data_IF_300356836106
#
_entry.id   IF_300356836106
#
_cell.length_a   1.000
_cell.length_b   1.000
_cell.length_c   1.000
_cell.angle_alpha   90.00
_cell.angle_beta   90.00
_cell.angle_gamma   90.00
#
_symmetry.space_group_name_H-M   'P 1'
#
loop_
_entity.id
_entity.type
_entity.pdbx_description
1 polymer ?
#
# COMPACT_ATOMS: atom_id res chain seq x y z
N UNK A 1 -19.50 23.72 41.92
CA UNK A 1 -19.31 22.89 40.95
C UNK A 1 -20.06 23.14 39.50
N UNK A 2 -19.07 23.45 38.65
CA UNK A 2 -19.40 24.11 37.13
C UNK A 2 -17.97 23.94 35.92
N UNK A 3 -18.32 23.70 35.05
CA UNK A 3 -17.18 23.39 33.88
C UNK A 3 -15.67 22.77 33.78
N UNK A 4 -16.00 21.56 34.20
CA UNK A 4 -14.32 20.91 33.93
C UNK A 4 -14.86 19.35 33.03
N UNK A 5 -15.69 19.54 31.71
CA UNK A 5 -15.82 18.40 31.08
C UNK A 5 -15.91 18.58 29.83
N UNK A 6 -15.44 19.96 29.11
CA UNK A 6 -16.18 20.58 27.95
C UNK A 6 -14.41 20.43 27.10
N UNK A 7 -13.21 20.52 27.38
CA UNK A 7 -12.26 20.54 26.86
C UNK A 7 -12.03 19.60 26.37
N UNK A 8 -11.78 18.78 27.19
CA UNK A 8 -10.97 17.09 26.81
C UNK A 8 -11.87 16.78 25.29
N UNK A 9 -12.86 16.89 25.30
CA UNK A 9 -14.17 16.41 23.76
C UNK A 9 -13.55 17.75 22.47
N UNK A 10 -13.28 18.64 22.85
CA UNK A 10 -13.21 19.44 21.75
C UNK A 10 -11.68 19.49 21.42
N UNK A 11 -11.01 19.36 22.51
CA UNK A 11 -9.49 18.86 21.61
C UNK A 11 -9.00 17.86 21.19
N UNK A 12 -10.22 16.85 21.38
CA UNK A 12 -10.06 15.42 20.35
C UNK A 12 -10.43 15.63 19.24
N UNK A 13 -11.91 16.26 18.71
CA UNK A 13 -12.36 16.51 17.67
C UNK A 13 -11.32 17.37 16.69
N UNK A 14 -10.51 18.25 17.50
CA UNK A 14 -9.52 18.84 16.91
C UNK A 14 -8.80 18.26 16.41
N UNK A 15 -8.01 16.88 17.04
CA UNK A 15 -6.98 15.97 16.74
C UNK A 15 -7.75 15.01 15.04
N UNK A 16 -8.54 14.76 15.43
CA UNK A 16 -9.55 14.18 14.57
C UNK A 16 -9.47 15.12 13.32
N UNK A 17 -9.82 16.08 13.18
CA UNK A 17 -9.30 16.83 12.18
C UNK A 17 -8.55 17.25 11.12
N UNK A 18 -7.25 17.27 12.30
CA UNK A 18 -5.91 17.37 11.84
C UNK A 18 -5.11 16.01 11.23
N UNK A 19 -5.63 15.16 11.91
CA UNK A 19 -5.39 13.55 11.49
C UNK A 19 -6.29 13.46 9.71
N UNK A 20 -7.70 14.12 9.72
CA UNK A 20 -8.12 14.03 8.26
C UNK A 20 -7.34 14.82 7.56
N UNK A 21 -7.07 15.99 7.81
CA UNK A 21 -6.51 16.85 6.63
C UNK A 21 -4.77 16.59 6.06
N UNK A 22 -3.79 15.74 7.23
CA UNK A 22 -2.65 14.71 7.28
C UNK A 22 -2.76 13.88 6.01
N UNK A 23 -3.96 12.88 6.08
CA UNK A 23 -3.83 11.94 6.00
C UNK A 23 -4.39 12.28 4.16
N UNK A 24 -5.18 12.87 3.61
CA UNK A 24 -5.82 13.90 2.62
C UNK A 24 -4.47 14.30 1.68
N UNK A 25 -4.11 15.80 2.34
CA UNK A 25 -2.73 16.14 1.96
C UNK A 25 -1.51 15.36 1.53
N UNK A 26 -0.91 14.48 2.75
CA UNK A 26 0.14 13.69 2.82
C UNK A 26 0.35 12.57 2.53
N UNK A 27 -0.70 11.86 2.87
CA UNK A 27 -1.02 10.23 2.19
C UNK A 27 -1.92 10.15 0.97
N UNK A 28 -2.53 10.89 0.05
CA UNK A 28 -3.69 10.04 -0.82
C UNK A 28 -3.18 9.05 -1.21
N UNK A 29 -2.58 8.62 -1.58
CA UNK A 29 -2.09 6.94 -2.31
C UNK A 29 -2.96 6.21 -1.08
N UNK A 30 -2.33 6.19 0.16
CA UNK A 30 -2.76 5.52 1.29
C UNK A 30 -4.37 5.21 1.01
N UNK A 31 -4.96 6.52 0.98
CA UNK A 31 -6.71 6.57 0.81
C UNK A 31 -7.27 5.46 -0.67
N UNK A 32 -6.82 6.03 -1.82
CA UNK A 32 -6.76 5.20 -2.71
C UNK A 32 -6.34 3.56 -2.66
N UNK A 33 -5.19 2.93 -1.87
CA UNK A 33 -5.25 1.80 -1.89
C UNK A 33 -6.34 1.75 -0.54
N UNK A 34 -6.74 2.06 0.30
CA UNK A 34 -7.80 1.36 1.05
C UNK A 34 -8.89 1.21 0.24
N UNK A 35 -8.96 1.84 -0.49
CA UNK A 35 -10.36 2.27 -1.28
C UNK A 35 -10.73 1.16 -2.05
N UNK A 36 -9.64 0.24 -2.60
CA UNK A 36 -9.55 -0.83 -3.40
C UNK A 36 -9.80 -1.93 -2.50
N UNK A 37 -8.93 -2.36 -1.59
CA UNK A 37 -8.87 -3.64 -0.65
C UNK A 37 -9.63 -3.73 0.58
N UNK A 38 -10.25 -2.60 0.65
CA UNK A 38 -11.33 -2.43 1.95
C UNK A 38 -12.90 -2.62 1.11
N UNK A 39 -12.72 -1.84 0.13
CA UNK A 39 -14.43 -1.92 -0.61
C UNK A 39 -14.54 -2.31 -1.64
N UNK A 40 -13.27 -2.93 -2.50
CA UNK A 40 -13.40 -4.00 -3.65
C UNK A 40 -13.03 -2.81 -5.07
N UNK A 41 -13.07 -1.42 -4.47
CA UNK A 41 -12.90 -0.38 -6.23
C UNK A 41 -11.88 -0.34 -6.38
N UNK A 42 -11.58 -1.25 -7.73
CA UNK A 42 -10.54 -1.36 -8.45
C UNK A 42 -9.98 0.14 -9.49
N UNK A 43 -11.31 0.98 -9.34
CA UNK A 43 -11.25 1.83 -10.71
C UNK A 43 -11.09 3.27 -9.61
N UNK A 44 -10.63 2.96 -8.26
CA UNK A 44 -10.61 4.70 -7.38
C UNK A 44 -9.43 5.53 -7.97
N UNK A 45 -10.00 6.34 -8.76
CA UNK A 45 -9.05 8.01 -9.23
C UNK A 45 -8.39 8.37 -7.94
N UNK A 46 -9.33 8.87 -7.35
CA UNK A 46 -9.21 9.43 -5.84
C UNK A 46 -10.16 8.98 -4.54
N UNK A 47 -9.22 9.17 -3.63
CA UNK A 47 -10.25 9.17 -2.69
C UNK A 47 -9.89 10.23 -1.28
N UNK A 48 -11.16 10.12 -0.49
CA UNK A 48 -10.79 11.68 0.59
C UNK A 48 -11.29 11.46 2.06
N UNK A 49 -10.27 11.08 2.68
CA UNK A 49 -11.41 10.78 3.90
C UNK A 49 -12.15 12.05 4.32
N UNK A 50 -13.18 11.66 4.57
CA UNK A 50 -14.08 13.08 5.52
C UNK A 50 -14.25 12.91 6.54
N UNK A 51 -14.52 11.97 7.33
CA UNK A 51 -14.81 11.39 8.49
C UNK A 51 -13.63 10.33 9.30
N UNK A 52 -13.68 10.57 10.36
CA UNK A 52 -12.76 10.16 11.13
C UNK A 52 -12.88 9.84 12.81
N UNK A 53 -13.29 8.58 13.71
CA UNK A 53 -13.64 8.72 14.81
C UNK A 53 -12.58 7.71 15.57
N UNK A 54 -13.38 7.19 17.05
CA UNK A 54 -13.05 6.01 17.74
C UNK A 54 -13.58 4.78 17.02
N UNK A 55 -14.35 4.57 16.37
CA UNK A 55 -15.31 3.39 16.20
C UNK A 55 -15.00 3.02 14.17
N UNK A 56 -14.84 4.29 13.52
CA UNK A 56 -15.01 3.94 12.32
C UNK A 56 -14.30 5.38 11.66
N UNK A 57 -13.69 5.10 10.16
CA UNK A 57 -13.52 6.41 9.29
C UNK A 57 -14.59 6.19 7.84
N UNK A 58 -14.54 7.41 7.24
CA UNK A 58 -15.41 7.26 5.88
C UNK A 58 -14.98 7.87 4.92
N UNK A 59 -14.43 7.25 3.70
CA UNK A 59 -14.07 7.82 2.74
C UNK A 59 -15.07 8.41 1.22
N UNK A 60 -14.91 9.19 1.13
CA UNK A 60 -15.22 9.55 -0.74
C UNK A 60 -14.36 9.20 -1.53
N UNK A 61 -15.07 8.37 -2.36
CA UNK A 61 -14.16 7.33 -3.78
C UNK A 61 -14.82 7.81 -4.65
N UNK A 62 -13.94 8.83 -5.33
CA UNK A 62 -14.00 8.76 -7.27
C UNK A 62 -13.53 7.85 -7.61
N UNK A 63 -14.39 7.15 -7.96
CA UNK A 63 -13.83 6.26 -9.80
C UNK A 63 -14.26 6.26 -11.17
N UNK A 64 -13.56 6.19 -11.96
CA UNK A 64 -13.74 6.48 -13.71
C UNK A 64 -14.24 4.64 -13.83
N UNK A 65 -15.69 5.07 -13.94
CA UNK A 65 -16.03 3.37 -14.82
C UNK A 65 -16.02 4.05 -16.33
N UNK A 66 -15.97 3.28 -17.43
CA UNK A 66 -15.95 3.94 -18.77
C UNK A 66 -17.36 4.56 -19.20
N UNK A 67 -18.15 4.28 -18.89
CA UNK A 67 -19.31 5.25 -19.06
C UNK A 67 -19.28 6.45 -17.97
N UNK A 68 -19.02 6.70 -17.34
CA UNK A 68 -19.36 7.94 -15.83
C UNK A 68 -18.07 8.11 -15.06
N UNK A 69 -17.98 9.42 -14.76
CA UNK A 69 -17.38 9.04 -12.91
C UNK A 69 -18.40 8.98 -12.04
N UNK A 70 -17.68 8.27 -11.13
CA UNK A 70 -19.03 7.65 -10.43
C UNK A 70 -18.45 7.96 -8.51
N UNK A 71 -18.73 9.07 -7.97
CA UNK A 71 -18.11 9.29 -6.81
C UNK A 71 -19.37 8.54 -5.62
N UNK A 72 -18.91 7.47 -4.70
CA UNK A 72 -18.83 6.77 -3.55
C UNK A 72 -18.39 7.12 -2.48
N UNK A 73 -19.62 6.94 -1.50
CA UNK A 73 -19.41 6.91 -0.18
C UNK A 73 -19.05 5.95 0.81
N UNK A 74 -18.13 5.87 1.50
CA UNK A 74 -17.80 4.18 2.07
C UNK A 74 -17.63 4.45 3.31
N UNK A 75 -17.93 3.27 4.61
CA UNK A 75 -17.55 3.70 5.27
C UNK A 75 -16.81 2.50 6.23
N UNK A 76 -15.93 2.34 7.16
CA UNK A 76 -15.42 0.91 7.71
C UNK A 76 -15.32 0.98 8.86
N UNK A 77 -15.77 0.34 9.43
CA UNK A 77 -15.69 0.20 11.15
C UNK A 77 -14.58 -0.53 12.12
N UNK A 78 -13.94 0.05 12.69
CA UNK A 78 -12.91 -0.81 12.90
C UNK A 78 -13.19 -2.23 14.09
N UNK A 79 -12.73 -3.09 14.16
CA UNK A 79 -12.49 -4.14 14.73
C UNK A 79 -13.24 -4.02 15.98
N UNK A 80 -12.43 -3.12 16.47
CA UNK A 80 -12.74 -2.85 18.26
C UNK A 80 -12.72 -1.53 18.18
N UNK A 81 -13.30 -0.81 18.99
CA UNK A 81 -13.14 0.60 19.30
C UNK A 81 -12.41 1.47 19.91
N UNK A 82 -11.39 2.23 19.32
CA UNK A 82 -10.26 2.79 19.95
C UNK A 82 -10.01 3.66 21.03
N UNK A 83 -9.16 3.99 21.61
CA UNK A 83 -9.03 4.72 22.96
C UNK A 83 -9.23 6.28 22.63
N UNK A 84 -8.05 6.63 21.64
CA UNK A 84 -7.85 7.78 21.30
C UNK A 84 -7.63 8.37 19.21
N UNK A 85 -7.66 9.55 19.51
CA UNK A 85 -7.47 9.71 17.77
C UNK A 85 -6.14 9.53 17.45
N UNK A 86 -4.94 9.50 18.30
CA UNK A 86 -3.83 8.77 18.07
C UNK A 86 -3.92 7.50 17.44
N UNK A 87 -4.75 6.49 18.25
CA UNK A 87 -4.78 5.23 17.91
C UNK A 87 -5.76 4.95 16.36
N UNK A 88 -6.06 5.90 16.41
CA UNK A 88 -7.24 5.78 15.35
C UNK A 88 -6.22 6.36 13.88
N UNK A 89 -5.23 7.11 14.00
CA UNK A 89 -4.48 7.45 12.86
C UNK A 89 -3.14 5.90 13.21
N UNK A 90 -2.92 5.38 14.00
CA UNK A 90 -2.14 4.07 13.42
C UNK A 90 -2.71 3.04 13.59
N UNK A 91 -3.77 2.84 13.34
CA UNK A 91 -4.71 1.86 12.65
C UNK A 91 -4.97 1.97 11.46
N UNK A 92 -5.26 3.78 10.49
CA UNK A 92 -4.82 3.92 9.28
C UNK A 92 -3.72 3.69 8.40
N UNK A 93 -2.20 3.83 8.99
CA UNK A 93 -0.98 3.57 8.92
C UNK A 93 -0.77 2.09 9.08
N UNK A 94 -1.33 1.08 10.04
CA UNK A 94 -1.04 -0.36 9.95
C UNK A 94 -2.18 -0.59 8.52
N UNK A 95 -3.00 -0.32 8.41
CA UNK A 95 -4.21 -0.74 7.23
C UNK A 95 -3.48 -1.01 6.04
N UNK A 96 -2.40 0.58 6.20
CA UNK A 96 -1.76 0.71 4.77
C UNK A 96 -0.40 -0.10 4.56
N UNK A 97 0.31 -0.16 5.41
CA UNK A 97 1.38 -0.93 6.13
C UNK A 97 1.17 -2.51 5.70
N UNK A 98 -0.03 -3.07 5.64
CA UNK A 98 -0.94 -4.31 5.61
C UNK A 98 -1.09 -4.59 4.62
N UNK A 99 -1.43 -3.68 3.44
CA UNK A 99 -2.01 -3.53 2.08
C UNK A 99 -1.10 -3.16 0.96
N UNK A 100 0.13 -2.42 1.95
CA UNK A 100 1.57 -2.30 0.59
C UNK A 100 1.93 -3.64 0.31
N UNK A 101 2.21 -3.67 -0.80
CA UNK A 101 3.09 -5.10 -0.73
C UNK A 101 4.38 -4.92 0.22
N UNK A 102 4.77 -5.99 0.63
CA UNK A 102 5.84 -6.21 1.59
C UNK A 102 7.01 -5.74 0.40
N UNK A 103 7.81 -4.51 0.46
CA UNK A 103 9.04 -4.43 -0.52
C UNK A 103 10.03 -6.26 -0.27
N UNK A 104 9.96 -6.96 -0.87
CA UNK A 104 10.72 -8.13 -0.92
C UNK A 104 11.71 -7.81 -0.54
N UNK A 105 12.51 -8.43 0.84
CA UNK A 105 13.74 -7.37 1.35
C UNK A 105 14.64 -8.39 0.28
N UNK A 106 15.09 -7.33 -1.31
CA UNK A 106 16.13 -8.20 -1.89
C UNK A 106 17.24 -8.13 -0.98
N UNK A 107 17.32 -9.13 -0.22
CA UNK A 107 19.09 -9.43 -0.12
C UNK A 107 19.61 -10.00 -1.52
N UNK A 108 20.63 -9.46 -1.69
CA UNK A 108 20.87 -9.34 -3.02
C UNK A 108 22.49 -10.33 -3.25
N UNK A 109 22.37 -11.49 -2.09
CA UNK A 109 22.61 -12.26 -1.67
C UNK A 109 22.20 -13.68 -2.85
N UNK A 110 20.81 -13.37 -2.99
CA UNK A 110 20.00 -14.69 -3.42
C UNK A 110 19.72 -14.16 -4.79
N UNK A 111 19.82 -13.40 -5.89
CA UNK A 111 20.17 -13.01 -7.28
C UNK A 111 20.89 -13.82 -7.85
N UNK A 112 22.11 -13.99 -7.65
CA UNK A 112 23.36 -14.43 -8.27
C UNK A 112 23.27 -16.24 -7.95
N UNK A 113 22.81 -16.66 -7.23
CA UNK A 113 21.93 -18.40 -7.06
C UNK A 113 20.79 -18.87 -7.71
N UNK A 114 19.48 -17.85 -7.90
CA UNK A 114 19.11 -17.86 -9.09
C UNK A 114 19.10 -18.59 -10.86
N UNK A 115 20.11 -17.28 -10.91
CA UNK A 115 20.60 -17.10 -11.93
C UNK A 115 21.92 -18.41 -12.38
N UNK A 116 22.71 -18.64 -11.54
CA UNK A 116 23.26 -19.87 -11.60
C UNK A 116 22.75 -21.18 -11.42
N UNK A 117 21.09 -21.45 -11.21
CA UNK A 117 20.84 -22.32 -10.88
C UNK A 117 20.40 -23.22 -12.23
N UNK A 118 20.18 -22.53 -13.29
CA UNK A 118 19.86 -23.04 -14.47
C UNK A 118 20.54 -23.41 -15.33
N UNK A 119 21.82 -23.00 -15.45
CA UNK A 119 22.72 -23.65 -16.59
C UNK A 119 23.66 -24.87 -16.24
N UNK A 120 23.10 -25.28 -14.46
CA UNK A 120 24.05 -26.59 -14.53
C UNK A 120 23.45 -27.22 -15.27
N UNK A 121 22.03 -27.83 -15.59
CA UNK A 121 21.61 -29.08 -16.40
C UNK A 121 22.22 -28.99 -17.30
N UNK A 122 22.34 -27.64 -18.45
CA UNK A 122 22.81 -27.72 -19.75
C UNK A 122 24.08 -27.69 -20.32
N UNK A 123 25.44 -27.78 -19.13
CA UNK A 123 26.76 -27.79 -19.52
C UNK A 123 27.01 -29.71 -19.09
N UNK A 124 26.05 -30.49 -18.51
CA UNK A 124 26.16 -31.82 -18.00
C UNK A 124 25.93 -32.62 -19.14
N UNK A 125 25.54 -32.59 -20.36
CA UNK A 125 25.45 -33.04 -21.74
C UNK A 125 26.38 -32.72 -22.95
N UNK A 126 27.67 -32.35 -22.80
CA UNK A 126 28.64 -32.19 -23.87
C UNK A 126 29.71 -32.95 -23.14
N UNK A 127 29.56 -34.55 -23.01
CA UNK A 127 30.65 -35.62 -22.86
C UNK A 127 31.41 -35.41 -24.64
N UNK A 128 32.49 -36.03 -24.96
CA UNK A 128 33.07 -34.99 -25.56
C UNK A 128 33.61 -35.88 -27.07
N UNK A 129 33.05 -35.85 -28.42
CA UNK A 129 34.16 -36.01 -29.93
C UNK A 129 33.96 -34.77 -30.61
N UNK A 130 34.94 -34.43 -31.04
CA UNK A 130 35.29 -33.67 -32.14
C UNK A 130 35.41 -32.61 -32.33
N UNK A 131 36.84 -31.71 -32.62
CA UNK A 131 37.46 -30.69 -33.08
C UNK A 131 36.40 -29.96 -33.60
N UNK A 132 36.16 -28.26 -33.47
CA UNK A 132 36.07 -27.49 -34.43
C UNK A 132 37.20 -26.17 -34.36
N UNK A 133 38.10 -25.92 -34.83
CA UNK A 133 39.10 -24.84 -34.93
C UNK A 133 38.35 -24.10 -35.33
N UNK A 134 37.97 -23.26 -34.24
CA UNK A 134 37.33 -21.44 -34.73
C UNK A 134 38.55 -20.29 -35.08
N UNK A 135 38.30 -20.42 -36.72
CA UNK A 135 39.34 -19.65 -36.57
C UNK A 135 38.84 -18.33 -36.18
N UNK A 136 39.84 -17.32 -35.72
CA UNK A 136 39.52 -15.93 -35.23
C UNK A 136 39.31 -14.68 -36.55
N UNK A 137 38.21 -14.42 -36.51
CA UNK A 137 37.90 -13.01 -37.55
C UNK A 137 37.85 -12.39 -36.14
N UNK A 138 39.39 -11.35 -36.00
CA UNK A 138 39.34 -10.06 -36.16
C UNK A 138 39.77 -9.49 -38.00
N UNK A 139 38.24 -8.08 -37.77
CA UNK A 139 39.26 -7.30 -39.12
C UNK A 139 38.75 -5.62 -38.17
N UNK A 140 39.94 -5.04 -38.35
CA UNK A 140 39.86 -3.70 -37.98
C UNK A 140 38.82 -2.89 -37.67
#
# INVERSE_FOLDING_TARGET
>A
KGLIMTESNNNEKIEFDRIIQYMNEQRPETLILLSWHLFGIDKAVSAELISLDKIKFTLKIKSKTPFSKSETIKEYQFKTPLKSSQDSKNVLIQLHNQYSFPSFPVNPVSILTILLGWIGPLIAIAEPKEFINFELFHTI
#
